data_IF_879070356418
#
_entry.id   IF_879070356418
#
_cell.length_a   1.000
_cell.length_b   1.000
_cell.length_c   1.000
_cell.angle_alpha   90.00
_cell.angle_beta   90.00
_cell.angle_gamma   90.00
#
_symmetry.space_group_name_H-M   'P 1'
#
loop_
_entity.id
_entity.type
_entity.pdbx_description
1 polymer ?
#
# COMPACT_ATOMS: atom_id res chain seq x y z
N UNK A 1 -13.81 -18.93 10.82
CA UNK A 1 -13.63 -17.20 10.53
C UNK A 1 -14.41 -16.43 9.78
N UNK A 2 -15.61 -15.91 10.72
CA UNK A 2 -16.57 -15.33 9.69
C UNK A 2 -16.30 -13.95 9.94
N UNK A 3 -16.27 -12.95 11.47
CA UNK A 3 -15.83 -11.65 11.55
C UNK A 3 -14.62 -11.08 11.26
N UNK A 4 -13.67 -10.50 10.07
CA UNK A 4 -12.29 -10.40 9.98
C UNK A 4 -12.64 -8.30 10.25
N UNK A 5 -11.55 -8.15 10.98
CA UNK A 5 -11.12 -6.55 10.92
C UNK A 5 -9.58 -6.32 10.55
N UNK A 6 -9.54 -5.29 9.78
CA UNK A 6 -7.93 -4.87 9.67
C UNK A 6 -7.64 -3.73 10.44
N UNK A 7 -6.07 -3.91 11.11
CA UNK A 7 -6.32 -3.19 12.21
C UNK A 7 -5.75 -1.55 11.37
N UNK A 8 -6.02 -0.63 12.28
CA UNK A 8 -5.77 0.92 12.05
C UNK A 8 -4.24 1.18 11.57
N UNK A 9 -3.42 0.94 11.53
CA UNK A 9 -1.64 0.39 11.48
C UNK A 9 -1.73 -0.19 10.10
N UNK A 10 -2.51 -0.75 9.55
CA UNK A 10 -2.33 -0.94 8.15
C UNK A 10 -2.80 -0.21 7.03
N UNK A 11 -1.87 0.41 6.21
CA UNK A 11 -2.25 1.15 5.21
C UNK A 11 -2.28 0.76 3.92
N UNK A 12 -3.64 1.24 3.21
CA UNK A 12 -4.00 0.26 1.72
C UNK A 12 -3.32 1.66 0.67
N UNK A 13 -2.79 0.65 -0.70
CA UNK A 13 -3.18 1.91 -1.62
C UNK A 13 -3.69 0.34 -2.64
N UNK A 14 -4.89 0.96 -3.32
CA UNK A 14 -5.18 0.27 -4.68
C UNK A 14 -4.81 0.83 -5.53
N UNK A 15 -4.18 -0.45 -6.42
CA UNK A 15 -4.06 -0.11 -7.52
C UNK A 15 -4.74 -0.22 -9.28
N UNK A 16 -4.86 0.26 -10.41
CA UNK A 16 -6.01 0.37 -11.19
C UNK A 16 -6.36 -0.61 -11.46
N UNK A 17 -6.19 -1.88 -11.54
CA UNK A 17 -6.31 -3.20 -11.99
C UNK A 17 -7.11 -4.31 -11.06
N UNK A 18 -6.84 -3.89 -9.78
CA UNK A 18 -7.78 -4.28 -8.67
C UNK A 18 -6.60 -4.93 -7.74
N UNK A 19 -5.10 -4.53 -7.96
CA UNK A 19 -3.72 -4.97 -7.24
C UNK A 19 -3.95 -4.35 -6.16
N UNK A 20 -3.28 -4.34 -5.06
CA UNK A 20 -3.80 -3.54 -3.77
C UNK A 20 -2.06 -3.49 -3.25
N UNK A 21 -1.70 -2.69 -2.35
CA UNK A 21 -0.22 -3.01 -2.02
C UNK A 21 -0.80 -2.22 -0.29
N UNK A 22 -0.08 -3.05 0.68
CA UNK A 22 -0.32 -2.77 2.03
C UNK A 22 0.87 -2.69 2.75
N UNK A 23 0.63 -1.48 4.00
CA UNK A 23 1.89 -0.60 4.29
C UNK A 23 1.64 -1.00 6.05
N UNK A 24 2.26 -2.06 6.01
CA UNK A 24 2.23 -2.12 7.88
C UNK A 24 2.93 -0.93 8.54
N UNK A 25 2.58 0.44 9.41
CA UNK A 25 3.37 1.12 9.95
C UNK A 25 3.98 0.86 11.47
N UNK A 26 3.58 0.01 11.80
CA UNK A 26 4.46 -1.00 13.12
C UNK A 26 5.82 -1.08 12.57
N UNK A 27 6.17 -1.52 11.78
CA UNK A 27 7.06 -2.72 10.86
C UNK A 27 8.01 -2.00 9.96
N UNK A 28 7.00 -0.83 9.16
CA UNK A 28 7.90 -0.46 7.44
C UNK A 28 7.19 -1.48 6.47
N UNK A 29 6.64 -2.97 6.48
CA UNK A 29 6.54 -3.64 5.98
C UNK A 29 5.89 -3.63 4.33
N UNK A 30 6.04 -3.95 3.27
CA UNK A 30 5.31 -3.59 2.48
C UNK A 30 4.30 -5.31 1.66
N UNK A 31 3.51 -5.17 1.17
CA UNK A 31 2.69 -6.53 0.66
C UNK A 31 2.42 -5.96 -0.74
N UNK A 32 2.75 -6.29 -1.59
CA UNK A 32 2.05 -6.71 -2.75
C UNK A 32 0.61 -7.80 -3.21
N UNK A 33 -0.24 -7.14 -3.45
CA UNK A 33 -1.48 -8.18 -3.57
C UNK A 33 -1.80 -8.33 -4.97
N UNK A 34 -1.93 -9.57 -5.48
CA UNK A 34 -2.69 -9.78 -6.67
C UNK A 34 -4.14 -9.13 -6.98
N UNK A 35 -4.43 -8.90 -8.24
CA UNK A 35 -5.72 -8.49 -8.09
C UNK A 35 -7.02 -9.32 -7.30
N UNK A 36 -6.59 -10.77 -7.41
CA UNK A 36 -7.73 -11.45 -6.61
C UNK A 36 -7.35 -11.03 -5.43
N UNK A 37 -6.36 -11.03 -4.58
CA UNK A 37 -6.23 -10.90 -3.45
C UNK A 37 -6.99 -9.44 -2.97
N UNK A 38 -6.58 -8.64 -3.91
CA UNK A 38 -6.91 -7.15 -3.25
C UNK A 38 -8.28 -7.22 -3.39
N UNK A 39 -9.28 -7.35 -4.70
CA UNK A 39 -10.60 -7.96 -4.40
C UNK A 39 -11.29 -8.44 -2.59
N UNK A 40 -10.43 -9.67 -2.58
CA UNK A 40 -10.84 -9.92 -1.19
C UNK A 40 -10.40 -9.22 -0.28
N UNK A 41 -9.50 -8.41 0.22
CA UNK A 41 -9.23 -7.09 0.85
C UNK A 41 -10.13 -6.33 1.04
N UNK A 42 -10.04 -5.48 -0.13
CA UNK A 42 -11.57 -4.65 0.04
C UNK A 42 -12.43 -4.88 0.05
N UNK A 43 -12.89 -6.07 0.01
CA UNK A 43 -14.49 -7.07 0.22
C UNK A 43 -14.21 -7.37 2.08
N UNK A 44 -13.31 -7.65 2.21
CA UNK A 44 -13.30 -8.21 3.39
C UNK A 44 -13.30 -6.58 4.95
N UNK A 45 -12.70 -5.82 4.57
CA UNK A 45 -12.40 -4.41 4.52
C UNK A 45 -13.81 -3.98 4.80
N UNK A 46 -14.58 -3.33 3.42
CA UNK A 46 -15.83 -3.35 3.77
C UNK A 46 -16.91 -3.92 4.59
N UNK A 47 -17.17 -5.13 4.52
CA UNK A 47 -17.67 -6.22 4.84
C UNK A 47 -17.94 -6.65 6.62
N UNK A 48 -16.34 -6.73 6.59
CA UNK A 48 -15.71 -7.44 7.97
C UNK A 48 -16.42 -9.22 7.62
N UNK A 49 -16.61 -9.80 6.47
CA UNK A 49 -16.94 -11.21 6.72
C UNK A 49 -16.38 -11.66 5.34
N UNK A 50 -15.85 -12.99 5.55
CA UNK A 50 -15.23 -13.46 5.09
C UNK A 50 -15.66 -14.08 3.72
N UNK A 51 -17.17 -14.89 4.36
CA UNK A 51 -17.96 -15.24 2.88
C UNK A 51 -18.44 -14.43 1.59
N UNK A 52 -18.63 -13.08 2.57
CA UNK A 52 -19.21 -12.37 1.47
C UNK A 52 -18.10 -11.99 0.45
N UNK A 53 -16.75 -11.53 1.04
CA UNK A 53 -15.59 -11.80 0.62
C UNK A 53 -15.71 -12.82 -0.50
N UNK A 54 -15.30 -13.82 -0.24
CA UNK A 54 -15.34 -15.03 -1.39
C UNK A 54 -16.34 -15.04 -2.72
N UNK A 55 -17.56 -15.24 -2.26
CA UNK A 55 -19.32 -14.60 -2.75
C UNK A 55 -18.71 -13.68 -3.76
N UNK A 56 -18.41 -12.68 -3.47
CA UNK A 56 -18.09 -11.27 -4.49
C UNK A 56 -17.01 -11.58 -5.45
N UNK A 57 -15.54 -11.91 -5.42
CA UNK A 57 -14.62 -12.36 -5.89
C UNK A 57 -15.22 -13.24 -6.74
N UNK A 58 -15.61 -14.57 -6.55
CA UNK A 58 -16.31 -15.77 -7.26
C UNK A 58 -17.20 -15.19 -8.58
N UNK A 59 -18.20 -14.04 -8.14
CA UNK A 59 -18.47 -13.11 -8.99
C UNK A 59 -17.69 -12.46 -10.09
N UNK A 60 -16.66 -11.81 -10.02
CA UNK A 60 -15.78 -11.35 -10.63
C UNK A 60 -15.10 -11.56 -11.74
N UNK A 61 -14.24 -13.20 -10.50
CA UNK A 61 -14.35 -14.45 -11.82
C UNK A 61 -14.37 -15.31 -12.11
N UNK A 62 -15.59 -15.53 -12.77
CA UNK A 62 -16.48 -16.60 -13.27
C UNK A 62 -15.47 -17.92 -13.83
N UNK A 63 -14.61 -17.57 -14.54
CA UNK A 63 -13.57 -18.93 -15.15
C UNK A 63 -13.03 -19.53 -13.94
N UNK A 64 -12.74 -19.18 -12.36
CA UNK A 64 -12.55 -19.88 -11.52
C UNK A 64 -13.10 -20.43 -10.66
N UNK A 65 -13.13 -21.61 -10.18
CA UNK A 65 -14.07 -22.28 -9.19
C UNK A 65 -14.32 -21.61 -8.02
N UNK A 66 -15.09 -21.67 -7.78
CA UNK A 66 -15.46 -21.31 -6.30
C UNK A 66 -14.85 -21.60 -4.81
N UNK A 67 -14.74 -23.18 -5.30
CA UNK A 67 -13.73 -23.74 -4.14
C UNK A 67 -12.53 -23.61 -4.18
N UNK A 68 -11.50 -23.17 -5.18
CA UNK A 68 -10.55 -22.92 -5.35
C UNK A 68 -10.33 -21.47 -4.51
N UNK A 69 -10.44 -19.79 -5.42
CA UNK A 69 -11.35 -18.74 -4.97
C UNK A 69 -11.22 -18.91 -3.12
N UNK A 70 -11.97 -19.83 -2.22
CA UNK A 70 -12.28 -19.95 -1.15
C UNK A 70 -11.20 -20.76 -0.69
N UNK A 71 -10.61 -21.34 -1.05
CA UNK A 71 -9.12 -22.15 -0.65
C UNK A 71 -8.20 -20.87 -0.48
N UNK A 72 -7.94 -20.33 -1.88
CA UNK A 72 -7.03 -19.26 -1.39
C UNK A 72 -7.51 -18.20 -0.45
N UNK A 73 -8.90 -17.78 -0.66
CA UNK A 73 -9.07 -16.55 0.80
C UNK A 73 -8.85 -17.19 1.50
N UNK A 74 -8.63 -18.72 2.01
CA UNK A 74 -8.59 -19.00 3.60
C UNK A 74 -6.91 -18.66 3.55
N UNK A 75 -6.05 -19.34 2.76
CA UNK A 75 -4.76 -19.25 2.68
C UNK A 75 -4.09 -17.88 3.41
N UNK A 76 -4.47 -16.91 2.14
CA UNK A 76 -4.06 -15.52 2.31
C UNK A 76 -4.82 -14.82 3.74
N UNK A 77 -5.92 -15.43 4.43
CA UNK A 77 -6.65 -14.81 5.77
C UNK A 77 -5.66 -15.25 6.84
N UNK A 78 -5.37 -16.48 6.88
CA UNK A 78 -4.44 -17.04 7.26
C UNK A 78 -3.10 -16.07 7.77
N UNK A 79 -2.58 -16.34 6.38
CA UNK A 79 -0.98 -15.71 6.62
C UNK A 79 -1.17 -14.13 7.12
N UNK A 80 -2.45 -13.56 6.27
CA UNK A 80 -2.50 -11.91 7.21
C UNK A 80 -2.74 -12.08 8.32
N UNK A 81 -3.43 -12.84 8.98
CA UNK A 81 -3.72 -13.11 10.49
C UNK A 81 -2.20 -13.36 11.27
N UNK A 82 -1.52 -14.23 10.58
CA UNK A 82 -0.30 -15.09 11.45
C UNK A 82 1.03 -13.62 11.50
N UNK A 83 0.41 -12.51 10.15
CA UNK A 83 1.30 -11.48 10.55
C UNK A 83 0.56 -10.43 11.42
N UNK A 84 -0.66 -10.19 12.09
CA UNK A 84 -1.45 -9.31 12.72
C UNK A 84 -2.06 -8.36 11.66
N UNK A 85 -1.85 -8.44 10.33
CA UNK A 85 -2.69 -7.47 9.55
C UNK A 85 -4.20 -7.62 9.39
N UNK A 86 -4.66 -8.84 9.76
CA UNK A 86 -5.85 -8.95 9.96
C UNK A 86 -6.14 -9.70 11.54
N UNK A 87 -7.55 -9.67 11.88
CA UNK A 87 -7.74 -9.54 13.41
C UNK A 87 -8.79 -10.70 13.10
N UNK A 88 -9.05 -11.71 13.31
CA UNK A 88 -10.75 -12.36 13.74
C UNK A 88 -11.36 -12.22 14.93
N UNK A 89 -12.12 -11.27 14.86
CA UNK A 89 -13.12 -11.63 15.77
C UNK A 89 -13.90 -12.96 15.87
N UNK A 90 -13.69 -13.55 17.54
CA UNK A 90 -14.68 -14.42 17.81
C UNK A 90 -16.08 -14.08 17.71
N UNK A 91 -16.71 -15.35 16.65
CA UNK A 91 -18.14 -15.50 16.99
C UNK A 91 -18.70 -15.57 18.43
N UNK A 92 -19.11 -14.15 18.94
CA UNK A 92 -19.45 -14.44 20.84
C UNK A 92 -19.36 -12.98 21.30
N UNK A 93 -18.54 -12.03 20.72
CA UNK A 93 -19.74 -11.03 22.07
C UNK A 93 -20.47 -10.10 21.37
N UNK A 94 -21.64 -10.79 21.39
CA UNK A 94 -22.79 -10.08 21.16
C UNK A 94 -23.13 -9.28 22.52
N UNK A 95 -23.29 -7.60 22.41
CA UNK A 95 -23.90 -6.91 23.61
C UNK A 95 -25.48 -7.97 24.16
N UNK A 96 -25.26 -8.24 25.32
CA UNK A 96 -26.65 -8.51 26.00
C UNK A 96 -27.96 -7.61 25.12
N UNK A 97 -28.70 -8.64 24.74
CA UNK A 97 -30.06 -7.58 24.40
C UNK A 97 -30.44 -7.26 26.06
N UNK A 98 -30.71 -5.81 25.71
CA UNK A 98 -31.87 -5.71 27.06
C UNK A 98 -32.90 -6.40 27.19
N UNK A 99 -33.06 -6.62 28.73
CA UNK A 99 -34.51 -7.72 28.61
C UNK A 99 -35.65 -6.84 28.35
N UNK A 100 -36.15 -7.33 27.52
CA UNK A 100 -37.58 -7.07 27.28
C UNK A 100 -37.55 -6.76 25.55
N UNK A 101 -37.98 -7.94 24.68
CA UNK A 101 -39.02 -8.10 23.60
C UNK A 101 -39.50 -9.11 23.36
N UNK A 102 -40.38 -9.92 24.26
CA UNK A 102 -40.41 -11.06 22.82
C UNK A 102 -41.12 -11.08 21.88
N UNK A 103 -41.34 -12.15 20.81
CA UNK A 103 -41.76 -12.48 19.73
C UNK A 103 -43.08 -12.10 19.90
N UNK A 104 -43.81 -11.01 19.22
CA UNK A 104 -45.14 -11.59 18.33
C UNK A 104 -45.24 -12.44 16.88
N UNK A 105 -46.14 -13.26 17.46
CA UNK A 105 -46.35 -14.47 16.00
C UNK A 105 -47.72 -13.51 15.24
N UNK A 106 -47.80 -13.59 13.92
CA UNK A 106 -48.77 -13.47 12.97
C UNK A 106 -48.48 -14.45 12.02
N UNK A 107 -49.46 -15.33 12.43
CA UNK A 107 -50.50 -16.32 11.07
C UNK A 107 -50.34 -15.76 10.34
N UNK A 108 -50.91 -16.59 8.78
CA UNK A 108 -51.76 -16.59 7.90
C UNK A 108 -51.82 -17.12 6.42
N UNK A 109 -52.12 -18.08 5.94
CA UNK A 109 -52.67 -18.59 4.74
C UNK A 109 -51.77 -17.87 3.54
N UNK A 110 -51.92 -19.46 2.50
CA UNK A 110 -52.36 -20.34 2.01
C UNK A 110 -52.49 -20.58 0.40
N UNK A 111 -52.51 -21.19 -0.27
CA UNK A 111 -51.64 -21.98 -1.37
C UNK A 111 -52.65 -21.50 -2.94
N UNK A 112 -51.50 -21.59 -3.87
CA UNK A 112 -52.04 -21.68 -5.28
C UNK A 112 -51.11 -22.33 -6.36
N UNK A 113 -51.44 -23.76 -7.10
CA UNK A 113 -50.62 -24.26 -8.15
C UNK A 113 -50.60 -23.83 -9.91
N UNK A 114 -49.63 -24.51 -10.25
CA UNK A 114 -49.24 -25.04 -11.56
C UNK A 114 -49.65 -24.06 -12.58
N UNK A 115 -49.19 -25.16 -13.92
CA UNK A 115 -47.70 -25.10 -14.44
C UNK A 115 -47.21 -24.65 -15.90
N UNK A 116 -45.94 -24.85 -16.14
CA UNK A 116 -45.02 -25.12 -17.41
C UNK A 116 -45.59 -24.94 -18.58
N UNK A 117 -45.15 -25.06 -19.97
CA UNK A 117 -43.45 -25.24 -20.52
C UNK A 117 -43.40 -24.48 -21.91
N UNK A 118 -42.31 -24.67 -22.58
CA UNK A 118 -41.13 -24.76 -23.17
C UNK A 118 -40.53 -23.79 -23.70
N UNK A 119 -39.29 -23.75 -24.35
CA UNK A 119 -39.04 -23.40 -25.83
C UNK A 119 -37.13 -23.14 -25.55
N UNK A 120 -36.53 -24.05 -26.38
CA UNK A 120 -34.95 -24.25 -26.62
C UNK A 120 -34.51 -23.54 -28.01
N UNK A 121 -33.04 -22.68 -28.21
CA UNK A 121 -32.47 -22.54 -29.16
C UNK A 121 -31.22 -22.30 -28.38
N UNK A 122 -30.01 -22.62 -29.68
CA UNK A 122 -28.60 -22.71 -29.31
C UNK A 122 -28.18 -21.89 -30.40
N UNK A 123 -26.92 -20.93 -29.83
CA UNK A 123 -25.59 -20.80 -30.53
C UNK A 123 -25.65 -19.41 -31.00
N UNK A 124 -24.50 -18.81 -31.87
CA UNK A 124 -23.34 -18.89 -32.10
C UNK A 124 -22.42 -18.45 -30.95
N UNK A 125 -20.96 -19.24 -30.89
CA UNK A 125 -19.87 -18.97 -30.55
C UNK A 125 -19.12 -17.37 -30.56
N UNK A 126 -18.66 -17.01 -29.38
CA UNK A 126 -17.40 -16.07 -29.56
C UNK A 126 -16.62 -16.26 -28.79
N UNK A 127 -15.45 -15.84 -29.71
CA UNK A 127 -13.56 -16.44 -29.57
C UNK A 127 -13.75 -16.15 -28.22
N UNK A 128 -12.88 -17.87 -27.71
CA UNK A 128 -11.81 -17.57 -26.70
C UNK A 128 -10.47 -16.64 -26.90
N UNK A 129 -10.30 -15.48 -26.25
CA UNK A 129 -8.90 -14.80 -26.42
C UNK A 129 -8.09 -15.51 -25.09
N UNK A 130 -6.81 -15.82 -25.52
CA UNK A 130 -5.83 -16.95 -24.38
C UNK A 130 -5.62 -15.69 -23.26
N UNK A 131 -5.93 -15.91 -21.99
CA UNK A 131 -5.73 -14.72 -20.55
C UNK A 131 -5.21 -16.31 -19.23
N UNK A 132 -5.20 -17.36 -20.14
CA UNK A 132 -4.91 -18.34 -18.78
C UNK A 132 -3.38 -19.34 -18.59
N UNK A 133 -2.53 -18.50 -19.50
CA UNK A 133 -0.93 -18.60 -19.46
C UNK A 133 -0.46 -17.54 -18.17
N UNK A 134 -0.89 -16.57 -18.00
CA UNK A 134 0.25 -15.40 -16.83
C UNK A 134 -0.37 -15.53 -15.23
N UNK A 135 -1.31 -16.11 -15.31
CA UNK A 135 -1.68 -16.61 -14.18
C UNK A 135 -1.79 -17.36 -12.97
N UNK A 136 -0.11 -18.21 -13.29
CA UNK A 136 0.23 -19.27 -13.09
C UNK A 136 1.63 -19.16 -12.07
N UNK A 137 2.33 -17.97 -12.54
CA UNK A 137 3.62 -17.39 -11.90
C UNK A 137 3.64 -15.86 -11.07
N UNK A 138 3.21 -16.80 -9.50
CA UNK A 138 3.81 -15.84 -8.62
C UNK A 138 3.08 -16.05 -7.68
N UNK A 139 2.84 -17.46 -7.15
CA UNK A 139 2.44 -17.76 -5.87
C UNK A 139 3.06 -17.53 -4.75
N UNK A 140 3.43 -16.47 -4.15
CA UNK A 140 4.23 -16.48 -2.59
C UNK A 140 3.89 -14.80 -2.52
N UNK A 141 3.70 -14.76 -1.56
CA UNK A 141 3.44 -13.02 -0.81
C UNK A 141 4.58 -12.64 -0.88
N UNK A 142 5.31 -11.91 -1.78
CA UNK A 142 6.14 -10.96 -1.75
C UNK A 142 6.07 -10.01 -1.06
N UNK A 143 6.57 -10.55 0.08
CA UNK A 143 7.37 -9.48 1.18
C UNK A 143 8.60 -8.58 0.85
N UNK A 144 7.98 -7.27 0.40
CA UNK A 144 9.14 -6.48 0.01
C UNK A 144 9.24 -5.32 1.60
N UNK A 145 10.89 -5.33 2.15
CA UNK A 145 11.02 -4.81 3.26
C UNK A 145 11.31 -3.67 2.29
N UNK A 146 11.17 -1.91 3.01
CA UNK A 146 11.42 -1.29 2.39
C UNK A 146 13.29 -0.65 2.78
N UNK A 147 13.51 -1.99 3.86
CA UNK A 147 14.48 -1.91 3.99
C UNK A 147 15.53 -2.90 3.12
N UNK A 148 15.89 -2.64 2.26
CA UNK A 148 17.40 -3.22 1.43
C UNK A 148 16.44 -4.78 0.66
N UNK A 149 15.71 -3.91 -0.29
CA UNK A 149 15.61 -5.60 -1.58
C UNK A 149 16.69 -4.76 -2.71
N UNK A 150 17.73 -6.47 -2.98
CA UNK A 150 18.61 -6.43 -3.90
C UNK A 150 18.06 -5.75 -5.50
N UNK A 151 16.85 -5.62 -5.87
CA UNK A 151 16.73 -5.40 -7.36
C UNK A 151 15.84 -3.87 -7.42
N UNK A 152 16.32 -2.98 -6.52
CA UNK A 152 16.07 -2.02 -7.43
C UNK A 152 16.96 -1.16 -7.92
N UNK A 153 16.69 -1.10 -9.31
CA UNK A 153 17.35 -0.25 -10.14
C UNK A 153 18.42 0.59 -10.10
N UNK A 154 19.58 -0.16 -9.89
CA UNK A 154 20.65 1.46 -9.61
C UNK A 154 20.49 2.29 -10.16
N UNK A 155 20.14 3.22 -9.62
CA UNK A 155 20.34 4.56 -10.25
C UNK A 155 21.80 4.98 -10.36
N UNK A 156 22.00 4.81 -11.79
CA UNK A 156 23.22 5.67 -12.51
C UNK A 156 23.51 6.81 -11.99
N UNK A 157 24.18 7.76 -11.31
CA UNK A 157 24.64 8.44 -10.72
C UNK A 157 25.05 9.33 -12.26
N UNK A 158 24.55 10.30 -12.95
CA UNK A 158 25.10 10.67 -14.24
C UNK A 158 26.52 11.91 -13.06
N UNK A 159 27.85 11.36 -13.24
CA UNK A 159 28.83 12.37 -12.92
C UNK A 159 28.81 14.46 -13.25
N UNK A 160 28.42 14.74 -12.64
CA UNK A 160 28.32 16.05 -12.05
C UNK A 160 29.66 16.68 -12.01
N UNK A 161 29.87 17.69 -12.45
CA UNK A 161 31.24 17.76 -12.07
C UNK A 161 31.33 18.50 -10.80
N UNK A 162 32.64 18.29 -9.85
CA UNK A 162 32.83 18.56 -8.49
C UNK A 162 32.80 20.02 -7.98
N UNK A 163 31.88 20.26 -7.77
CA UNK A 163 31.31 21.48 -6.80
C UNK A 163 31.86 20.84 -5.56
N UNK A 164 32.47 21.90 -4.32
CA UNK A 164 32.53 21.32 -3.49
C UNK A 164 31.25 21.15 -2.76
N UNK A 165 31.04 19.80 -2.39
CA UNK A 165 29.74 19.25 -1.99
C UNK A 165 29.24 20.12 -0.24
N UNK A 166 28.46 20.40 -0.05
CA UNK A 166 27.95 21.04 1.26
C UNK A 166 28.02 20.24 2.75
N UNK A 167 29.10 20.45 3.59
CA UNK A 167 29.53 19.64 4.58
C UNK A 167 27.99 19.31 5.52
N UNK A 168 26.79 19.63 5.12
CA UNK A 168 25.51 20.14 5.62
C UNK A 168 24.73 18.94 4.77
N UNK A 169 25.20 18.48 3.62
CA UNK A 169 24.34 17.75 2.83
C UNK A 169 24.32 16.23 3.39
N UNK A 170 26.15 15.90 3.44
CA UNK A 170 26.56 14.79 3.95
C UNK A 170 25.91 14.63 5.31
N UNK A 171 26.11 15.18 6.50
CA UNK A 171 25.26 15.57 7.78
C UNK A 171 24.14 15.15 7.36
N UNK A 172 23.20 16.03 6.91
CA UNK A 172 22.00 15.15 6.97
C UNK A 172 21.69 13.70 6.35
N UNK A 173 22.71 13.48 5.06
CA UNK A 173 22.24 12.18 4.85
C UNK A 173 23.11 11.21 6.24
N UNK A 174 23.81 11.24 6.75
CA UNK A 174 24.41 10.35 8.22
C UNK A 174 23.06 10.31 8.56
N UNK A 175 22.36 11.86 9.51
CA UNK A 175 21.01 11.99 9.92
C UNK A 175 20.32 10.76 9.71
N UNK A 176 19.79 10.86 8.57
CA UNK A 176 18.86 10.06 7.45
C UNK A 176 19.15 8.84 7.46
N UNK A 177 20.51 7.81 7.34
CA UNK A 177 21.27 6.55 7.87
C UNK A 177 20.88 6.21 8.84
N UNK A 178 21.07 7.37 10.03
CA UNK A 178 20.73 6.68 11.50
C UNK A 178 19.49 6.49 11.98
N UNK A 179 18.61 7.51 11.57
CA UNK A 179 16.78 7.39 11.09
C UNK A 179 16.63 6.43 10.89
N UNK A 180 16.70 5.56 9.58
CA UNK A 180 16.26 4.25 8.95
C UNK A 180 16.90 3.31 10.15
N UNK A 181 17.51 3.24 10.82
CA UNK A 181 18.05 2.03 11.61
C UNK A 181 16.91 2.10 12.97
N UNK A 182 16.67 3.61 13.42
CA UNK A 182 15.10 3.38 14.18
C UNK A 182 14.20 2.43 13.77
N UNK A 183 13.56 2.33 15.02
CA UNK A 183 12.00 1.79 14.74
C UNK A 183 11.39 2.50 14.00
N UNK A 184 10.60 1.57 12.60
CA UNK A 184 9.80 2.15 11.69
C UNK A 184 8.67 3.57 12.66
N UNK A 185 8.09 3.21 13.68
CA UNK A 185 7.17 3.89 14.09
C UNK A 185 8.14 5.56 15.26
N UNK A 186 9.01 5.26 15.54
CA UNK A 186 10.42 5.92 15.94
C UNK A 186 10.59 7.22 14.62
N UNK A 187 11.03 6.58 13.55
CA UNK A 187 10.98 7.43 12.11
C UNK A 187 10.23 8.37 11.65
N UNK A 188 8.83 7.88 11.28
CA UNK A 188 7.04 8.32 11.61
C UNK A 188 7.07 9.86 12.59
N UNK A 189 7.64 9.38 13.91
CA UNK A 189 7.56 10.09 14.99
C UNK A 189 8.23 11.37 14.86
N UNK A 190 9.56 11.36 14.45
CA UNK A 190 10.78 12.56 14.39
C UNK A 190 10.64 12.79 13.21
N UNK A 191 9.92 12.53 11.87
CA UNK A 191 9.20 13.17 10.41
C UNK A 191 8.04 14.13 11.33
N UNK A 192 7.10 13.77 11.20
CA UNK A 192 6.17 14.31 12.32
C UNK A 192 6.18 15.22 13.10
N UNK A 193 6.80 15.20 13.88
CA UNK A 193 6.86 16.03 14.64
C UNK A 193 7.95 17.05 14.46
N UNK A 194 8.84 16.97 13.57
CA UNK A 194 9.62 18.15 12.56
C UNK A 194 8.88 18.83 11.95
N UNK A 195 8.33 18.00 11.34
CA UNK A 195 6.88 19.02 10.37
C UNK A 195 5.96 19.61 11.02
N UNK A 196 5.39 18.87 11.81
CA UNK A 196 4.32 19.94 12.68
C UNK A 196 5.23 21.08 13.80
N UNK A 197 5.99 20.56 14.39
CA UNK A 197 6.12 21.58 15.23
C UNK A 197 7.61 22.39 15.20
N UNK A 198 8.65 21.58 14.70
CA UNK A 198 10.11 22.31 14.12
C UNK A 198 10.11 23.62 13.26
N UNK A 199 9.05 22.71 11.35
CA UNK A 199 9.01 23.61 11.25
C UNK A 199 7.86 24.80 10.80
N UNK A 200 8.61 25.80 10.14
CA UNK A 200 7.59 27.07 10.63
C UNK A 200 7.23 27.97 9.27
N UNK A 201 7.24 27.58 7.86
CA UNK A 201 6.86 27.99 7.36
C UNK A 201 6.96 26.81 5.64
N UNK A 202 6.03 26.91 5.00
CA UNK A 202 6.29 26.15 3.42
C UNK A 202 7.65 26.54 2.90
N UNK A 203 8.28 24.86 2.17
CA UNK A 203 9.20 25.30 1.26
C UNK A 203 8.91 25.77 0.23
N UNK A 204 9.44 26.37 -0.64
CA UNK A 204 9.54 26.59 -2.04
C UNK A 204 9.51 25.65 -3.02
N UNK A 205 9.09 25.38 -4.19
CA UNK A 205 9.67 23.88 -5.06
C UNK A 205 11.26 24.44 -5.32
N UNK A 206 11.57 25.38 -5.72
CA UNK A 206 13.24 25.65 -5.97
C UNK A 206 14.18 25.12 -4.35
N UNK A 207 13.43 25.65 -3.09
CA UNK A 207 14.18 25.58 -1.77
C UNK A 207 14.18 23.82 -1.91
N UNK A 208 13.05 23.15 -2.12
CA UNK A 208 13.12 22.08 -1.98
C UNK A 208 13.85 21.14 -3.47
N UNK A 209 13.82 21.66 -4.90
CA UNK A 209 14.85 21.00 -5.31
C UNK A 209 16.41 21.48 -5.28
N UNK A 210 16.51 22.41 -4.66
CA UNK A 210 18.04 22.64 -3.97
C UNK A 210 18.38 21.98 -2.69
N UNK A 211 17.79 21.24 -2.10
CA UNK A 211 17.90 20.62 -0.80
C UNK A 211 18.23 19.02 -1.77
N UNK A 212 17.16 18.76 -2.80
CA UNK A 212 17.56 17.55 -3.20
C UNK A 212 18.61 17.44 -3.95
N UNK A 213 18.96 18.48 -4.97
CA UNK A 213 20.29 18.24 -5.59
C UNK A 213 21.42 18.57 -4.52
N UNK A 214 22.09 19.07 -3.43
CA UNK A 214 22.78 19.19 -2.31
C UNK A 214 22.67 17.91 -2.02
N UNK A 215 21.72 16.97 -0.99
CA UNK A 215 22.11 15.77 -1.07
C UNK A 215 22.22 14.93 -1.75
N UNK A 216 21.73 14.86 -3.49
CA UNK A 216 22.65 13.78 -4.40
C UNK A 216 23.98 13.95 -4.48
N UNK A 217 24.21 15.18 -4.31
CA UNK A 217 26.02 15.48 -4.50
C UNK A 217 26.70 14.92 -3.63
N UNK A 218 26.24 15.21 -2.34
CA UNK A 218 26.46 14.71 -1.37
C UNK A 218 27.00 12.33 -0.93
N UNK A 219 25.46 12.36 -1.94
CA UNK A 219 25.61 10.81 -1.91
C UNK A 219 26.12 10.09 -2.98
N UNK A 220 26.35 10.88 -4.16
CA UNK A 220 27.56 10.50 -4.63
C UNK A 220 29.39 10.40 -4.43
N UNK A 221 29.48 11.21 -3.10
CA UNK A 221 30.87 11.01 -2.53
C UNK A 221 30.58 9.45 -1.43
N UNK A 222 29.27 9.18 -1.23
CA UNK A 222 28.91 8.40 -0.26
C UNK A 222 29.33 6.87 -0.77
N UNK A 223 30.34 6.19 -0.26
CA UNK A 223 30.57 4.71 -0.27
C UNK A 223 29.13 3.94 -0.21
N UNK A 224 28.84 4.34 0.16
CA UNK A 224 27.49 3.20 0.22
C UNK A 224 26.55 3.52 -0.55
N UNK A 225 25.53 2.87 -0.78
CA UNK A 225 24.11 3.26 -1.63
C UNK A 225 23.57 3.87 -0.38
N UNK A 226 22.83 5.29 -1.41
CA UNK A 226 21.98 5.98 -0.89
C UNK A 226 20.81 6.47 -1.80
N UNK A 227 19.50 4.85 -1.83
CA UNK A 227 18.25 5.14 -2.41
C UNK A 227 17.24 5.89 -2.29
N UNK A 228 16.10 6.29 -2.78
CA UNK A 228 15.31 7.06 -2.38
C UNK A 228 14.53 7.56 -0.93
N UNK A 229 14.80 6.60 -0.76
CA UNK A 229 14.69 6.19 0.97
C UNK A 229 15.35 7.50 1.92
N UNK A 230 16.48 7.24 1.90
CA UNK A 230 17.63 8.26 2.19
C UNK A 230 17.78 9.64 1.54
N UNK A 231 17.58 9.61 0.69
CA UNK A 231 17.98 10.94 -0.22
C UNK A 231 16.62 11.65 0.23
N UNK A 232 15.49 11.18 0.19
CA UNK A 232 14.18 12.26 0.12
C UNK A 232 14.34 12.57 2.06
N UNK A 233 14.88 11.78 2.70
CA UNK A 233 14.73 11.71 4.08
C UNK A 233 15.56 12.81 4.71
N UNK A 234 16.62 13.04 4.07
CA UNK A 234 18.18 13.57 4.48
C UNK A 234 17.85 14.55 3.80
N UNK A 235 17.08 15.70 2.51
CA UNK A 235 16.44 16.71 1.77
C UNK A 235 15.75 16.87 3.13
N UNK A 236 14.24 16.25 3.68
CA UNK A 236 13.57 16.92 4.48
C UNK A 236 14.61 17.24 5.94
N UNK A 237 15.40 16.30 6.12
CA UNK A 237 16.27 16.81 7.43
C UNK A 237 16.96 18.37 7.26
N UNK A 238 17.43 18.27 5.72
CA UNK A 238 17.82 19.59 5.51
C UNK A 238 17.38 20.45 5.54
N UNK A 239 15.84 20.62 5.18
CA UNK A 239 14.79 21.31 5.12
C UNK A 239 14.21 21.82 6.78
N UNK A 240 14.37 20.76 6.94
CA UNK A 240 13.48 20.92 8.28
C UNK A 240 14.59 21.90 9.40
N UNK A 241 15.88 21.53 9.20
CA UNK A 241 17.43 22.59 9.31
C UNK A 241 17.18 24.20 9.40
N UNK A 242 16.33 24.34 8.13
CA UNK A 242 16.24 25.52 7.75
C UNK A 242 14.88 26.00 7.96
N UNK A 243 14.22 25.27 8.58
CA UNK A 243 12.70 25.51 9.48
C UNK A 243 11.74 25.63 8.28
N UNK A 244 11.88 25.08 7.42
CA UNK A 244 10.85 25.02 6.04
C UNK A 244 10.42 23.52 5.98
N UNK A 245 9.03 23.36 6.16
CA UNK A 245 7.82 22.25 5.96
C UNK A 245 8.24 21.89 4.47
N UNK A 246 8.05 20.71 4.67
CA UNK A 246 7.42 19.83 3.25
C UNK A 246 6.97 18.26 3.63
N UNK A 247 6.09 17.95 2.86
CA UNK A 247 5.45 16.54 2.89
C UNK A 247 6.34 15.50 3.00
N UNK A 248 6.64 14.25 3.68
CA UNK A 248 7.42 13.23 3.26
C UNK A 248 6.19 12.55 2.53
N UNK A 249 6.72 11.80 1.68
CA UNK A 249 5.69 10.91 0.84
C UNK A 249 6.63 9.43 0.83
N UNK A 250 5.47 8.19 1.22
CA UNK A 250 6.17 7.07 0.55
C UNK A 250 4.69 6.35 -0.19
N UNK A 251 5.38 6.01 -1.40
CA UNK A 251 4.61 5.28 -2.44
C UNK A 251 4.67 4.24 -3.72
N UNK A 252 4.00 3.52 -4.27
CA UNK A 252 4.11 2.25 -5.26
C UNK A 252 3.36 2.61 -6.39
N UNK A 253 4.33 1.92 -7.21
CA UNK A 253 4.02 2.04 -8.81
C UNK A 253 3.34 0.11 -8.96
N UNK A 254 2.47 0.24 -9.52
CA UNK A 254 1.80 -1.26 -9.54
C UNK A 254 2.21 -2.05 -10.64
N UNK A 255 3.30 -1.85 -11.93
CA UNK A 255 3.83 -2.26 -13.04
C UNK A 255 5.06 -1.68 -13.45
N UNK A 256 6.17 -2.40 -13.14
CA UNK A 256 6.18 -3.49 -12.00
C UNK A 256 6.73 -2.87 -10.77
N UNK A 257 6.06 -3.61 -9.52
CA UNK A 257 5.85 -2.97 -8.51
C UNK A 257 7.25 -2.26 -7.99
N UNK A 258 6.54 -1.05 -7.63
CA UNK A 258 8.15 -0.39 -7.38
C UNK A 258 8.04 0.25 -5.68
N UNK A 259 8.91 0.44 -5.32
CA UNK A 259 8.68 1.52 -3.68
C UNK A 259 9.51 2.62 -4.18
N UNK A 260 8.75 3.76 -3.77
CA UNK A 260 9.34 5.42 -3.73
C UNK A 260 9.38 6.14 -2.44
N UNK A 261 10.19 6.68 -2.68
CA UNK A 261 9.76 8.02 -1.39
C UNK A 261 10.39 9.27 -1.60
N UNK A 262 9.66 10.08 -1.60
CA UNK A 262 9.91 11.68 -2.16
C UNK A 262 9.28 12.49 -1.20
N UNK A 263 9.84 14.31 -1.74
CA UNK A 263 9.15 15.02 -0.48
C UNK A 263 8.44 16.04 -1.53
N UNK A 264 7.23 16.50 -1.00
CA UNK A 264 6.05 17.24 -1.80
C UNK A 264 5.93 18.68 -1.10
N UNK A 265 5.77 20.06 -1.80
CA UNK A 265 5.87 20.99 -1.99
C UNK A 265 4.57 20.99 -1.92
N UNK A 266 3.52 22.61 -1.35
CA UNK A 266 2.46 23.07 -1.64
C UNK A 266 2.23 23.25 -3.22
N UNK A 267 3.13 23.29 -3.88
CA UNK A 267 3.12 23.13 -5.56
C UNK A 267 3.41 22.09 -6.10
N UNK A 268 3.18 20.83 -5.56
CA UNK A 268 3.49 19.21 -5.60
C UNK A 268 4.84 18.48 -5.61
N UNK A 269 4.73 17.52 -6.08
CA UNK A 269 6.22 16.61 -6.41
C UNK A 269 7.02 17.25 -6.26
N UNK A 270 8.54 17.48 -5.86
CA UNK A 270 9.21 17.68 -6.20
C UNK A 270 10.38 17.16 -6.81
N UNK A 271 10.63 16.81 -8.13
CA UNK A 271 11.53 15.89 -9.03
C UNK A 271 12.78 16.91 -8.68
N UNK A 272 14.16 15.73 -8.79
CA UNK A 272 15.15 16.37 -9.39
C UNK A 272 14.76 16.25 -11.03
N UNK A 273 15.62 16.71 -11.75
CA UNK A 273 15.36 16.79 -13.21
C UNK A 273 15.89 15.19 -13.92
N UNK A 274 16.31 14.72 -13.07
CA UNK A 274 16.42 13.16 -13.83
C UNK A 274 15.42 12.03 -13.44
N UNK A 275 13.86 12.25 -12.45
CA UNK A 275 13.46 11.60 -11.90
C UNK A 275 12.12 11.55 -13.00
N UNK A 276 11.98 10.79 -13.95
CA UNK A 276 10.94 10.49 -14.89
C UNK A 276 9.89 9.77 -14.64
N UNK A 277 8.62 10.02 -13.77
CA UNK A 277 7.76 9.26 -14.00
C UNK A 277 7.37 8.96 -12.00
N UNK A 278 7.18 10.23 -11.00
CA UNK A 278 6.52 9.93 -10.19
C UNK A 278 4.99 9.82 -10.74
N UNK A 279 4.21 10.68 -11.48
CA UNK A 279 3.12 10.58 -11.59
C UNK A 279 2.72 8.78 -11.74
N UNK A 280 3.27 7.77 -11.93
CA UNK A 280 2.79 6.58 -11.97
C UNK A 280 2.78 5.83 -9.96
N UNK A 281 3.44 6.49 -9.42
CA UNK A 281 3.61 6.51 -7.86
C UNK A 281 2.09 6.98 -7.28
N UNK A 282 1.25 6.07 -6.44
CA UNK A 282 0.53 6.84 -5.67
C UNK A 282 0.98 6.41 -4.29
N UNK A 283 0.78 7.52 -3.69
CA UNK A 283 1.17 7.96 -2.00
C UNK A 283 0.20 6.36 -1.20
N UNK A 284 1.32 6.54 -0.69
CA UNK A 284 1.03 5.33 0.33
C UNK A 284 0.59 5.92 2.33
N UNK A 285 1.77 6.30 2.69
CA UNK A 285 2.19 7.59 3.61
C UNK A 285 2.28 8.70 3.46
N UNK A 286 1.95 9.69 4.13
CA UNK A 286 2.17 10.94 4.04
C UNK A 286 2.47 11.85 5.68
N UNK A 287 3.31 12.52 5.32
CA UNK A 287 3.42 13.27 7.05
C UNK A 287 3.14 14.65 7.36
#
# INVERSE_FOLDING_TARGET
MNRLHVPDFVQESPGDHGDAVLLDTRSGHCFAMNPVAGLLWQEWRRSRDFETGVRVTAHHFPALSRDLIRHDARQLADALLERGLLTACPAGEQPDPPPGEQPVAATGNGPGDGPGPPGTTAGPARRAHPLADDARSAAGPAEVTMAADPGAQAFRSSRLPVRRTPPLGLLCLLIALVLIRLPFPVLLRVVRWTSHHWCRLDATGAQAAAALAAVRQAAARYPGRAACLEISLAALTLLALRRRRTTWCIGTAADPYRFHAWIETEAGPVMATDEQGIDAFRRILTT
#
